data_IF_700982920524
#
_entry.id   IF_700982920524
#
_cell.length_a   1.000
_cell.length_b   1.000
_cell.length_c   1.000
_cell.angle_alpha   90.00
_cell.angle_beta   90.00
_cell.angle_gamma   90.00
#
_symmetry.space_group_name_H-M   'P 1'
#
loop_
_entity.id
_entity.type
_entity.pdbx_description
1 polymer ?
#
# COMPACT_ATOMS: atom_id res chain seq x y z
N UNK A 1 -9.19 -14.91 29.98
CA UNK A 1 -8.77 -15.52 29.11
C UNK A 1 -8.49 -14.15 28.26
N UNK A 2 -7.40 -14.14 27.94
CA UNK A 2 -6.50 -12.97 26.96
C UNK A 2 -6.25 -11.54 27.44
N UNK A 3 -6.85 -11.33 28.52
CA UNK A 3 -6.47 -10.20 29.49
C UNK A 3 -5.96 -8.78 29.11
N UNK A 4 -6.45 -8.59 27.70
CA UNK A 4 -6.47 -7.55 27.12
C UNK A 4 -5.50 -7.65 25.62
N UNK A 5 -5.56 -9.33 25.42
CA UNK A 5 -4.95 -9.72 24.18
C UNK A 5 -6.35 -9.65 23.32
N UNK A 6 -7.04 -9.82 23.47
CA UNK A 6 -7.91 -10.07 22.54
C UNK A 6 -8.83 -8.33 21.93
N UNK A 7 -8.73 -9.11 20.70
CA UNK A 7 -9.32 -7.79 19.84
C UNK A 7 -10.86 -7.96 19.74
N UNK A 8 -11.55 -7.03 20.78
CA UNK A 8 -13.13 -6.50 21.42
C UNK A 8 -13.09 -5.61 22.05
N UNK A 9 -14.14 -5.21 22.34
CA UNK A 9 -15.03 -3.56 22.72
C UNK A 9 -14.23 -3.77 24.10
N UNK A 10 -13.67 -2.88 24.75
CA UNK A 10 -13.02 -2.55 26.44
C UNK A 10 -11.82 -3.71 26.12
N UNK A 11 -11.30 -4.31 25.67
CA UNK A 11 -9.85 -4.76 25.78
C UNK A 11 -9.07 -4.65 24.76
N UNK A 12 -8.53 -5.27 23.61
CA UNK A 12 -7.60 -5.14 22.46
C UNK A 12 -8.06 -4.00 21.58
N UNK A 13 -9.60 -3.72 21.57
CA UNK A 13 -10.25 -2.22 21.32
C UNK A 13 -10.49 -1.68 22.40
N UNK A 14 -10.28 -0.04 21.90
CA UNK A 14 -10.55 0.91 22.71
C UNK A 14 -11.76 1.07 22.34
N UNK A 15 -12.92 1.45 23.72
CA UNK A 15 -14.17 1.60 23.69
C UNK A 15 -14.20 3.26 23.66
N UNK A 16 -13.58 3.82 23.26
CA UNK A 16 -13.76 5.27 23.71
C UNK A 16 -12.78 5.87 22.85
N UNK A 17 -12.12 5.43 22.04
CA UNK A 17 -11.10 6.41 20.57
C UNK A 17 -12.30 6.96 19.61
N UNK A 18 -12.07 7.85 19.00
CA UNK A 18 -12.97 8.44 18.20
C UNK A 18 -12.58 8.18 16.65
N UNK A 19 -13.09 7.63 15.73
CA UNK A 19 -12.33 6.82 14.54
C UNK A 19 -11.10 7.87 13.94
N UNK A 20 -11.19 9.16 13.95
CA UNK A 20 -9.64 9.92 13.72
C UNK A 20 -8.37 9.60 14.90
N UNK A 21 -8.70 8.81 15.95
CA UNK A 21 -7.63 8.88 16.68
C UNK A 21 -6.97 7.01 16.65
N UNK A 22 -8.28 6.54 15.78
CA UNK A 22 -8.42 4.71 15.65
C UNK A 22 -7.04 4.68 14.25
N UNK A 23 -6.61 3.48 14.15
CA UNK A 23 -6.05 2.79 13.24
C UNK A 23 -7.48 2.47 12.11
N UNK A 24 -7.61 3.07 10.51
CA UNK A 24 -8.52 1.81 9.71
C UNK A 24 -8.46 0.45 9.85
N UNK A 25 -7.36 0.31 9.52
CA UNK A 25 -6.87 -1.09 9.57
C UNK A 25 -5.70 -1.37 10.14
N UNK A 26 -5.22 -2.73 10.25
CA UNK A 26 -4.17 -3.34 10.88
C UNK A 26 -3.97 -4.64 10.54
N UNK A 27 -3.10 -4.62 10.16
CA UNK A 27 -2.04 -6.35 10.49
C UNK A 27 -1.32 -6.81 11.64
N UNK A 28 -1.82 -7.57 12.13
CA UNK A 28 -1.11 -7.74 13.34
C UNK A 28 0.03 -9.10 13.55
N UNK A 29 0.76 -9.13 14.14
CA UNK A 29 1.64 -9.85 14.04
C UNK A 29 2.49 -10.55 13.34
N UNK A 30 2.54 -10.33 12.12
CA UNK A 30 3.39 -10.10 10.92
C UNK A 30 4.73 -10.27 10.91
N UNK A 31 5.59 -11.53 10.44
CA UNK A 31 7.07 -11.21 10.68
C UNK A 31 7.42 -10.52 9.58
N UNK A 32 7.51 -9.31 9.73
CA UNK A 32 8.27 -7.97 8.85
C UNK A 32 9.92 -8.56 8.61
N UNK A 33 9.62 -8.08 6.67
CA UNK A 33 11.10 -7.92 6.27
C UNK A 33 11.31 -6.72 5.34
N UNK A 34 12.20 -6.01 6.49
CA UNK A 34 12.47 -4.99 5.93
C UNK A 34 13.46 -4.18 5.43
N UNK A 35 14.56 -3.63 4.65
CA UNK A 35 15.62 -3.31 4.15
C UNK A 35 16.43 -2.50 5.13
N UNK A 36 15.74 -1.68 5.97
CA UNK A 36 16.22 -0.84 7.10
C UNK A 36 15.65 -1.05 8.38
N UNK A 37 14.73 -2.13 8.76
CA UNK A 37 14.21 -2.61 9.92
C UNK A 37 15.02 -4.04 9.95
N UNK A 38 15.59 -4.73 9.40
CA UNK A 38 15.72 -6.40 9.68
C UNK A 38 14.37 -6.86 9.45
N UNK A 39 14.68 -7.95 10.04
CA UNK A 39 13.36 -8.96 10.29
C UNK A 39 13.17 -9.00 11.72
N UNK A 40 11.93 -8.49 11.97
CA UNK A 40 10.93 -7.90 13.43
C UNK A 40 9.67 -8.76 12.92
N UNK A 41 8.92 -8.68 14.38
CA UNK A 41 7.85 -9.22 14.79
C UNK A 41 7.02 -7.96 14.97
N UNK A 42 6.11 -7.49 14.21
CA UNK A 42 4.87 -6.21 14.34
C UNK A 42 3.87 -6.31 14.20
N UNK A 43 3.11 -5.54 14.44
CA UNK A 43 1.86 -4.87 13.88
C UNK A 43 2.21 -4.16 12.64
N UNK A 44 1.14 -3.98 12.10
CA UNK A 44 1.42 -3.06 10.71
C UNK A 44 -0.08 -1.87 10.46
N UNK A 45 0.17 -0.55 11.35
CA UNK A 45 -0.90 0.49 11.55
C UNK A 45 -1.18 1.14 10.02
N UNK A 46 -2.41 1.06 9.55
CA UNK A 46 -2.84 2.00 8.39
C UNK A 46 -3.53 2.73 8.85
N UNK A 47 -3.89 4.19 8.07
CA UNK A 47 -5.01 5.38 8.47
C UNK A 47 -4.78 6.11 7.43
N UNK A 48 -6.05 6.19 6.19
CA UNK A 48 -6.11 6.97 5.22
C UNK A 48 -5.16 6.39 3.94
N UNK A 49 -4.86 5.00 3.52
CA UNK A 49 -4.57 4.13 2.95
C UNK A 49 -3.31 4.41 2.99
N UNK A 50 -2.70 4.72 4.01
CA UNK A 50 -1.28 4.66 4.32
C UNK A 50 -0.81 3.78 5.36
N UNK A 51 0.62 3.36 5.27
CA UNK A 51 1.21 3.18 6.80
C UNK A 51 1.59 3.54 7.70
N UNK A 52 0.97 3.83 8.54
CA UNK A 52 1.41 5.17 9.66
C UNK A 52 2.14 4.85 10.63
N UNK A 53 2.28 3.26 11.03
CA UNK A 53 3.07 2.97 12.01
C UNK A 53 3.10 1.35 12.24
N UNK A 54 3.98 1.06 12.57
CA UNK A 54 5.03 -0.29 12.81
C UNK A 54 5.03 -0.33 13.86
N UNK A 55 4.63 -1.69 15.14
CA UNK A 55 4.68 -1.61 16.22
C UNK A 55 4.14 -2.38 17.01
N UNK A 56 3.25 -1.82 18.17
CA UNK A 56 2.54 -2.45 18.52
C UNK A 56 0.90 -2.01 19.07
N UNK A 57 -0.21 -2.25 18.10
CA UNK A 57 -1.06 -1.92 18.06
C UNK A 57 -2.20 -2.37 19.08
N UNK A 58 -3.34 -2.25 19.45
CA UNK A 58 -4.03 -2.17 20.52
C UNK A 58 -4.93 -0.72 21.18
N UNK A 59 -5.30 -1.58 22.66
CA UNK A 59 -5.97 -0.67 23.17
C UNK A 59 -5.26 0.45 24.69
N UNK A 60 -4.87 1.22 24.16
CA UNK A 60 -3.60 2.08 25.45
C UNK A 60 -4.17 2.14 26.80
N UNK A 61 -5.94 2.59 26.63
CA UNK A 61 -6.02 2.44 28.01
C UNK A 61 -5.87 1.17 28.91
N UNK A 62 -5.61 0.25 28.49
CA UNK A 62 -5.27 -1.28 29.52
C UNK A 62 -4.07 -2.17 28.85
N UNK A 63 -3.72 -1.26 27.80
CA UNK A 63 -2.37 -2.08 27.69
C UNK A 63 -1.59 -1.16 27.26
N UNK A 64 -0.05 -1.63 28.15
CA UNK A 64 1.01 -1.20 28.06
C UNK A 64 2.20 -1.56 26.57
N UNK A 65 2.40 -0.60 26.33
CA UNK A 65 3.48 -0.59 25.26
C UNK A 65 2.73 -0.55 23.67
N UNK A 66 1.76 0.40 23.88
CA UNK A 66 0.72 0.40 22.45
C UNK A 66 1.36 1.62 21.64
N UNK A 67 2.21 1.36 20.19
CA UNK A 67 2.55 2.23 19.55
C UNK A 67 3.46 1.92 18.46
N UNK A 68 3.71 3.04 17.80
CA UNK A 68 4.56 2.54 16.38
C UNK A 68 6.24 2.60 17.13
N UNK A 69 7.12 1.75 16.49
CA UNK A 69 8.28 1.76 17.07
C UNK A 69 8.77 2.60 16.03
N UNK A 70 8.56 3.20 15.24
CA UNK A 70 9.11 4.19 13.95
C UNK A 70 8.54 5.64 14.63
N UNK A 71 9.51 6.49 13.85
CA UNK A 71 8.63 7.70 14.21
C UNK A 71 8.55 8.40 12.50
N UNK A 72 7.66 9.66 12.65
CA UNK A 72 7.23 10.18 11.21
C UNK A 72 8.42 11.18 11.46
N UNK A 73 8.61 11.78 10.16
CA UNK A 73 9.79 12.45 9.35
C UNK A 73 9.68 13.82 10.66
N UNK A 74 8.65 14.29 11.66
CA UNK A 74 8.43 15.09 12.82
C UNK A 74 8.91 14.54 13.44
N UNK A 75 9.38 13.61 13.94
CA UNK A 75 10.02 12.78 15.38
C UNK A 75 8.43 12.31 15.77
N UNK A 76 7.48 12.16 15.75
CA UNK A 76 6.01 12.08 16.24
C UNK A 76 6.14 10.56 16.11
N UNK A 77 5.62 9.64 17.31
CA UNK A 77 5.16 8.67 16.84
C UNK A 77 3.61 8.05 16.69
N UNK A 78 3.56 7.34 16.23
CA UNK A 78 1.58 6.89 15.68
C UNK A 78 1.18 5.95 16.64
N UNK A 79 0.50 6.46 17.45
CA UNK A 79 -0.30 5.88 18.55
C UNK A 79 -0.92 4.26 18.44
N UNK A 80 -0.98 3.91 17.39
CA UNK A 80 -1.67 2.44 16.69
C UNK A 80 -2.47 1.73 17.36
N UNK A 81 -3.88 3.04 18.13
CA UNK A 81 -4.69 2.48 18.61
C UNK A 81 -5.85 1.73 18.00
N UNK A 82 -6.49 0.25 18.74
CA UNK A 82 -7.76 0.22 17.12
C UNK A 82 -8.98 0.43 17.98
N UNK A 83 -9.48 0.99 17.09
CA UNK A 83 -10.92 1.45 17.88
C UNK A 83 -11.68 0.81 17.00
N UNK A 84 -13.47 0.53 17.39
CA UNK A 84 -14.07 0.36 16.59
C UNK A 84 -14.60 0.16 14.91
N UNK A 85 -13.95 0.91 14.83
CA UNK A 85 -14.18 1.00 13.00
C UNK A 85 -12.70 0.23 12.59
N UNK A 86 -11.80 -0.15 13.17
CA UNK A 86 -10.32 -0.48 13.04
C UNK A 86 -10.71 -2.10 12.33
N UNK A 87 -10.59 -2.18 10.83
CA UNK A 87 -10.27 -3.77 10.43
C UNK A 87 -9.04 -4.06 10.64
N UNK A 88 -9.45 -5.52 10.78
CA UNK A 88 -7.83 -6.44 11.73
C UNK A 88 -7.75 -7.84 11.00
N UNK A 89 -6.40 -7.73 10.63
CA UNK A 89 -6.03 -8.27 9.33
C UNK A 89 -5.23 -9.33 10.32
N UNK A 90 -5.69 -10.85 10.61
CA UNK A 90 -4.14 -11.52 11.13
C UNK A 90 -3.00 -11.69 10.36
N UNK A 91 -1.99 -11.60 11.13
CA UNK A 91 -0.51 -11.93 10.04
C UNK A 91 0.10 -12.53 10.42
N UNK A 92 -0.28 -13.33 11.64
CA UNK A 92 0.21 -14.81 11.92
C UNK A 92 0.48 -15.91 10.91
N UNK A 93 1.94 -16.43 10.92
CA UNK A 93 1.82 -17.39 10.04
C UNK A 93 2.97 -16.79 8.83
N UNK A 94 2.74 -15.30 8.46
CA UNK A 94 2.66 -14.67 7.17
C UNK A 94 3.91 -13.67 7.27
N UNK A 95 4.50 -13.69 6.19
CA UNK A 95 5.47 -12.89 5.98
C UNK A 95 5.01 -11.11 4.97
N UNK A 96 5.44 -10.42 5.26
CA UNK A 96 5.08 -8.88 4.89
C UNK A 96 6.42 -8.25 4.17
N UNK A 97 6.34 -7.82 3.53
CA UNK A 97 8.12 -7.39 2.82
C UNK A 97 6.90 -6.02 1.91
N UNK A 98 8.01 -5.07 1.28
CA UNK A 98 7.52 -4.00 0.40
C UNK A 98 7.15 -4.78 -0.57
N UNK A 99 6.07 -3.97 -1.32
CA UNK A 99 5.58 -4.39 -2.75
C UNK A 99 6.51 -4.04 -3.56
N UNK A 100 6.72 -5.35 -4.44
CA UNK A 100 7.55 -5.09 -5.84
C UNK A 100 7.43 -3.63 -6.83
N UNK A 101 8.33 -2.70 -6.89
CA UNK A 101 8.38 -1.38 -8.06
C UNK A 101 8.60 -2.13 -9.51
N UNK A 102 8.19 -2.27 -10.76
CA UNK A 102 8.55 -3.09 -11.69
C UNK A 102 8.17 -0.98 -12.67
N UNK A 103 9.96 -0.76 -12.33
CA UNK A 103 10.11 0.73 -13.30
C UNK A 103 10.24 0.37 -14.93
N UNK A 104 10.04 -0.38 -15.63
CA UNK A 104 10.24 -0.65 -16.95
C UNK A 104 9.30 -1.51 -18.11
N UNK A 105 8.29 -1.16 -17.97
CA UNK A 105 6.70 -1.75 -18.47
C UNK A 105 6.22 -1.20 -19.40
N UNK A 106 6.21 -2.32 -20.56
CA UNK A 106 5.45 -2.38 -21.44
C UNK A 106 4.07 -2.81 -21.49
N UNK A 107 2.95 -1.43 -21.41
CA UNK A 107 1.61 -1.78 -21.39
C UNK A 107 0.77 -2.32 -22.34
N UNK A 108 1.24 -3.59 -22.51
CA UNK A 108 0.42 -4.04 -24.18
C UNK A 108 -0.98 -4.46 -23.54
N UNK A 109 -1.34 -5.06 -22.40
CA UNK A 109 -2.45 -5.93 -21.95
C UNK A 109 -2.41 -6.20 -20.94
N UNK A 110 -3.84 -5.96 -20.02
CA UNK A 110 -4.51 -5.98 -18.96
C UNK A 110 -4.25 -6.73 -17.94
N UNK A 111 -4.24 -8.33 -18.45
CA UNK A 111 -3.54 -9.42 -17.69
C UNK A 111 -2.17 -9.22 -17.00
N UNK A 112 -1.23 -8.58 -17.48
CA UNK A 112 -0.16 -8.27 -17.35
C UNK A 112 -0.32 -7.90 -15.33
N UNK A 113 -1.06 -6.95 -14.97
CA UNK A 113 -1.46 -6.17 -13.75
C UNK A 113 -1.98 -7.77 -12.88
N UNK A 114 -2.65 -8.40 -13.07
CA UNK A 114 -3.00 -9.43 -12.59
C UNK A 114 -1.90 -10.19 -12.10
N UNK A 115 -1.00 -10.47 -13.31
CA UNK A 115 -0.47 -11.07 -13.06
C UNK A 115 0.96 -10.63 -12.02
N UNK A 116 1.02 -9.76 -12.01
CA UNK A 116 1.94 -8.97 -11.26
C UNK A 116 1.90 -9.01 -10.33
N UNK A 117 0.63 -8.50 -9.27
CA UNK A 117 -0.34 -8.46 -8.78
C UNK A 117 -0.16 -9.96 -7.59
N UNK A 118 -0.04 -11.00 -8.48
CA UNK A 118 0.61 -12.14 -7.76
C UNK A 118 1.42 -12.54 -7.55
N UNK A 119 2.07 -11.90 -8.17
CA UNK A 119 3.86 -11.81 -8.27
C UNK A 119 4.27 -11.03 -7.00
N UNK A 120 3.48 -10.10 -6.61
CA UNK A 120 3.91 -9.36 -5.42
C UNK A 120 4.13 -7.88 -5.57
N UNK A 121 4.16 -7.50 -7.03
CA UNK A 121 4.54 -6.29 -7.62
C UNK A 121 3.31 -5.10 -7.15
N UNK A 122 3.29 -4.62 -6.67
CA UNK A 122 2.13 -2.87 -6.55
C UNK A 122 2.48 -1.96 -7.33
N UNK A 123 3.32 -1.51 -7.71
CA UNK A 123 3.41 -0.82 -8.65
C UNK A 123 4.51 -0.45 -10.09
N UNK A 124 3.85 -0.41 -10.75
CA UNK A 124 4.38 -0.74 -12.30
C UNK A 124 4.15 1.11 -12.96
N UNK A 125 5.71 0.98 -13.41
CA UNK A 125 5.69 2.75 -14.24
C UNK A 125 6.61 2.53 -15.92
N UNK A 126 5.91 2.73 -16.66
CA UNK A 126 6.27 2.55 -17.77
C UNK A 126 5.24 3.07 -19.00
N UNK A 127 5.38 2.69 -20.13
CA UNK A 127 4.32 3.30 -21.22
C UNK A 127 3.84 2.18 -22.34
N UNK A 128 2.77 2.32 -23.20
CA UNK A 128 2.65 1.81 -24.60
C UNK A 128 0.92 2.37 -24.63
N UNK A 129 0.46 2.00 -25.79
CA UNK A 129 -0.69 2.18 -25.97
C UNK A 129 -2.09 1.36 -26.05
N UNK A 130 -1.56 0.07 -25.41
CA UNK A 130 -2.31 -0.83 -24.89
C UNK A 130 -2.52 -1.95 -26.16
N UNK A 131 -3.67 -3.39 -26.06
CA UNK A 131 -3.59 -3.90 -26.93
C UNK A 131 -3.72 -3.57 -28.13
N UNK A 132 -4.73 -2.45 -28.80
CA UNK A 132 -4.93 -2.01 -30.27
C UNK A 132 -3.98 -1.17 -30.86
N UNK A 133 -2.63 -1.27 -30.53
CA UNK A 133 -1.47 -0.41 -31.16
C UNK A 133 -0.01 -1.44 -30.43
N UNK A 134 -0.30 -2.80 -29.94
CA UNK A 134 0.79 -3.26 -29.05
C UNK A 134 1.95 -3.43 -30.15
N UNK A 135 2.49 -3.47 -31.24
CA UNK A 135 3.05 -3.15 -31.58
C UNK A 135 3.97 -1.93 -31.86
N UNK A 136 3.32 -1.48 -31.64
CA UNK A 136 4.25 -0.24 -31.20
C UNK A 136 4.52 0.58 -30.08
N UNK A 137 3.93 -0.78 -28.48
CA UNK A 137 3.88 -0.33 -27.51
C UNK A 137 5.84 0.05 -27.17
N UNK A 138 6.00 0.88 -26.51
CA UNK A 138 6.88 1.23 -25.59
C UNK A 138 7.23 1.31 -24.18
N UNK A 139 8.22 2.01 -23.55
CA UNK A 139 8.30 1.99 -22.01
C UNK A 139 7.56 3.46 -22.48
N UNK A 140 6.98 4.23 -22.75
CA UNK A 140 6.75 5.31 -23.06
C UNK A 140 5.31 5.64 -23.74
N UNK A 141 4.37 6.61 -23.39
CA UNK A 141 2.95 6.82 -23.95
C UNK A 141 3.30 7.92 -24.87
N UNK A 142 2.56 7.99 -26.42
CA UNK A 142 2.93 8.81 -26.81
C UNK A 142 1.76 10.17 -26.91
N UNK A 143 1.91 11.26 -26.41
CA UNK A 143 1.16 12.53 -26.61
C UNK A 143 -0.47 11.91 -25.63
N UNK A 144 -0.86 13.30 -25.24
CA UNK A 144 -1.89 13.24 -24.19
C UNK A 144 -3.40 12.75 -24.35
N UNK A 145 -3.88 12.29 -25.49
CA UNK A 145 -4.95 11.43 -25.68
C UNK A 145 -4.55 9.98 -25.72
N UNK A 146 -3.35 9.62 -25.89
CA UNK A 146 -3.27 8.23 -25.41
C UNK A 146 -3.00 8.11 -23.77
N UNK A 147 -2.35 9.00 -23.07
CA UNK A 147 -2.23 9.12 -21.60
C UNK A 147 -3.34 8.91 -21.08
N UNK A 148 -4.71 10.07 -21.32
CA UNK A 148 -6.05 10.11 -21.05
C UNK A 148 -6.33 8.73 -20.90
N UNK A 149 -6.27 8.12 -22.46
CA UNK A 149 -7.09 6.42 -22.64
C UNK A 149 -6.26 5.74 -21.33
N UNK A 150 -4.80 5.79 -21.19
CA UNK A 150 -4.31 4.80 -20.47
C UNK A 150 -4.70 5.53 -18.84
N UNK A 151 -4.89 6.19 -18.65
CA UNK A 151 -5.39 6.66 -17.19
C UNK A 151 -6.72 6.15 -16.73
N UNK A 152 -7.56 6.47 -18.08
CA UNK A 152 -8.70 5.63 -17.84
C UNK A 152 -8.89 4.27 -17.68
N UNK A 153 -7.91 3.67 -18.43
CA UNK A 153 -7.67 2.09 -18.32
C UNK A 153 -7.21 1.72 -17.22
N UNK A 154 -6.47 2.57 -16.13
CA UNK A 154 -6.01 2.24 -14.99
C UNK A 154 -7.22 2.30 -13.97
N UNK A 155 -8.05 2.71 -13.89
CA UNK A 155 -8.89 3.08 -12.89
C UNK A 155 -9.75 2.15 -12.09
N UNK A 156 -9.81 0.95 -13.46
CA UNK A 156 -10.31 -0.49 -12.43
C UNK A 156 -9.34 -1.28 -11.68
N UNK A 157 -7.98 -0.88 -11.66
CA UNK A 157 -7.07 -1.87 -11.14
C UNK A 157 -6.73 -1.27 -9.72
N UNK A 158 -6.25 -2.06 -8.89
CA UNK A 158 -6.22 -2.00 -7.54
C UNK A 158 -4.25 -1.83 -7.41
N UNK A 159 -3.92 -1.55 -8.34
CA UNK A 159 -2.25 -1.14 -8.45
C UNK A 159 -1.91 0.46 -8.85
N UNK A 160 -0.94 0.73 -8.23
CA UNK A 160 -0.26 1.86 -8.37
C UNK A 160 0.61 1.69 -9.92
N UNK A 161 -0.20 2.43 -10.54
CA UNK A 161 0.11 2.64 -12.24
C UNK A 161 0.83 3.97 -12.64
N UNK A 162 1.83 4.43 -12.91
CA UNK A 162 2.29 5.41 -13.55
C UNK A 162 2.49 5.20 -15.17
N UNK A 163 2.37 6.56 -15.86
CA UNK A 163 2.48 6.30 -17.48
C UNK A 163 3.39 7.34 -17.58
N UNK A 164 4.40 7.20 -18.29
CA UNK A 164 5.86 8.22 -18.67
C UNK A 164 5.32 8.22 -20.38
N UNK A 165 5.07 9.92 -20.41
CA UNK A 165 5.34 10.99 -21.35
C UNK A 165 6.45 10.22 -22.62
N UNK A 166 6.24 10.58 -23.77
CA UNK A 166 7.43 10.13 -25.00
C UNK A 166 8.28 11.66 -24.77
N UNK A 167 9.67 11.91 -24.19
CA UNK A 167 10.18 13.24 -24.36
C UNK A 167 10.62 13.57 -25.78
N UNK A 168 10.69 12.56 -26.87
CA UNK A 168 11.27 12.72 -28.10
C UNK A 168 10.26 12.32 -29.20
N UNK A 169 9.55 13.02 -30.44
CA UNK A 169 8.94 12.79 -31.49
C UNK A 169 9.06 13.67 -32.37
N UNK A 170 8.78 13.03 -33.88
CA UNK A 170 9.06 13.86 -34.85
C UNK A 170 7.84 14.85 -35.57
N UNK A 171 7.07 15.13 -34.43
CA UNK A 171 6.29 16.07 -34.40
C UNK A 171 6.27 16.40 -32.86
N UNK A 172 5.88 18.29 -32.74
CA UNK A 172 5.36 18.66 -31.20
C UNK A 172 4.13 18.05 -31.01
N UNK A 173 3.01 17.30 -31.23
CA UNK A 173 1.61 17.42 -31.19
C UNK A 173 2.01 15.95 -30.07
N UNK A 174 3.11 15.22 -29.98
CA UNK A 174 2.99 13.91 -29.37
C UNK A 174 3.82 14.27 -27.78
N UNK A 175 4.35 15.51 -27.64
CA UNK A 175 4.83 16.14 -26.70
C UNK A 175 4.24 16.67 -25.66
#
# INVERSE_FOLDING_TARGET
>A
FGGGKVIRDGMGQSSTALDKEALDLVITNATIVDAKLGIIKADIGIKSGRIVGIGHAGNPGIQSGIGSTLSASDGSKHPMTIGASTEVIAGEGTIVTAGGYDSHIHFICAQQIDEALASGITTMTGGGTGPATGTNATTCTPGIWNIHRMLEAADEYPMNLGFLGKGNCSTPAPL
#
